data_IF_518308483762
#
_entry.id   IF_518308483762
#
_cell.length_a   1.000
_cell.length_b   1.000
_cell.length_c   1.000
_cell.angle_alpha   90.00
_cell.angle_beta   90.00
_cell.angle_gamma   90.00
#
_symmetry.space_group_name_H-M   'P 1'
#
loop_
_entity.id
_entity.type
_entity.pdbx_description
1 polymer ?
#
# COMPACT_ATOMS: atom_id res chain seq x y z
N UNK A 1 -19.89 -5.21 13.03
CA UNK A 1 -18.82 -3.99 12.88
C UNK A 1 -17.64 -3.33 12.38
N UNK A 2 -16.34 -3.60 12.05
CA UNK A 2 -15.29 -2.55 12.38
C UNK A 2 -15.73 -1.30 12.61
N UNK A 3 -15.11 -1.25 13.72
CA UNK A 3 -15.18 0.22 14.55
C UNK A 3 -13.41 0.62 13.89
N UNK A 4 -13.52 1.89 13.92
CA UNK A 4 -12.16 2.05 13.33
C UNK A 4 -12.05 3.83 14.08
N UNK A 5 -10.71 4.74 14.18
CA UNK A 5 -10.56 5.81 14.98
C UNK A 5 -11.18 6.90 13.90
N UNK A 6 -11.65 6.51 12.71
CA UNK A 6 -11.75 7.48 11.59
C UNK A 6 -12.58 6.93 10.51
N UNK A 7 -12.61 7.81 9.55
CA UNK A 7 -13.47 7.66 8.28
C UNK A 7 -12.48 6.31 7.40
N UNK A 8 -13.03 5.61 7.00
CA UNK A 8 -12.42 3.98 6.52
C UNK A 8 -12.63 4.20 5.37
N UNK A 9 -11.59 3.84 4.58
CA UNK A 9 -12.34 3.37 2.97
C UNK A 9 -10.77 2.60 2.27
N UNK A 10 -11.23 2.08 1.05
CA UNK A 10 -10.20 1.27 0.09
C UNK A 10 -9.93 -0.14 0.78
N UNK A 11 -10.86 -0.91 1.57
CA UNK A 11 -10.26 -2.19 2.38
C UNK A 11 -9.59 -2.98 1.46
N UNK A 12 -9.15 -3.99 1.72
CA UNK A 12 -8.06 -5.32 0.97
C UNK A 12 -8.30 -6.19 2.29
N UNK A 13 -9.01 -7.63 1.59
CA UNK A 13 -8.59 -8.30 2.32
C UNK A 13 -7.63 -9.86 2.19
N UNK A 14 -6.83 -10.36 3.03
CA UNK A 14 -5.47 -11.12 2.65
C UNK A 14 -6.06 -11.99 4.27
N UNK A 15 -5.95 -13.48 3.22
CA UNK A 15 -6.05 -14.46 4.30
C UNK A 15 -4.45 -14.96 4.45
N UNK A 16 -4.27 -15.03 6.20
CA UNK A 16 -2.44 -16.07 5.86
C UNK A 16 -2.76 -16.61 6.81
N UNK A 17 -2.73 -17.72 6.79
CA UNK A 17 -2.67 -19.08 8.07
C UNK A 17 -4.14 -18.93 7.86
N UNK A 18 -4.50 -19.08 9.50
CA UNK A 18 -6.05 -18.90 10.14
C UNK A 18 -6.65 -17.87 9.93
N UNK A 19 -6.13 -16.63 9.73
CA UNK A 19 -6.34 -15.30 9.87
C UNK A 19 -6.12 -14.49 8.51
N UNK A 20 -7.60 -13.99 8.98
CA UNK A 20 -7.94 -12.40 7.47
C UNK A 20 -7.18 -11.67 8.20
N UNK A 21 -6.85 -10.91 7.01
CA UNK A 21 -6.08 -9.61 7.55
C UNK A 21 -7.04 -8.23 6.37
N UNK A 22 -7.58 -7.40 7.14
CA UNK A 22 -7.75 -6.25 6.59
C UNK A 22 -7.42 -5.40 6.55
N UNK A 23 -6.50 -4.77 5.78
CA UNK A 23 -6.28 -3.58 5.17
C UNK A 23 -6.60 -2.46 4.88
N UNK A 24 -6.70 -1.33 4.93
CA UNK A 24 -7.68 0.41 4.63
C UNK A 24 -7.22 1.41 4.85
N UNK A 25 -7.60 2.13 4.62
CA UNK A 25 -7.01 3.80 4.54
C UNK A 25 -8.49 4.25 5.72
N UNK A 26 -7.19 5.28 6.56
CA UNK A 26 -8.25 5.59 7.66
C UNK A 26 -7.58 7.32 7.65
N UNK A 27 -8.83 8.08 7.96
CA UNK A 27 -8.93 9.45 7.71
C UNK A 27 -8.12 9.99 6.55
N UNK A 28 -7.92 9.02 5.17
CA UNK A 28 -7.67 9.87 3.79
C UNK A 28 -6.12 9.87 3.78
N UNK A 29 -5.25 9.61 5.01
CA UNK A 29 -3.97 9.92 4.92
C UNK A 29 -3.14 8.24 5.64
N UNK A 30 -3.78 7.98 6.22
CA UNK A 30 -2.88 6.46 6.92
C UNK A 30 -3.58 5.09 6.42
N UNK A 31 -2.16 4.39 6.84
CA UNK A 31 -3.16 2.88 6.18
C UNK A 31 -2.91 1.95 7.60
N UNK A 32 -4.13 1.30 8.10
CA UNK A 32 -3.94 0.53 9.04
C UNK A 32 -4.00 -0.94 8.40
N UNK A 33 -4.14 -1.95 9.43
CA UNK A 33 -4.95 -3.19 9.47
C UNK A 33 -5.16 -3.66 10.55
N UNK A 34 -6.29 -4.49 10.57
CA UNK A 34 -6.56 -5.54 11.66
C UNK A 34 -6.74 -6.91 11.21
N UNK A 35 -6.71 -7.58 12.16
CA UNK A 35 -6.72 -9.59 12.04
C UNK A 35 -7.78 -10.29 12.89
N UNK A 36 -8.42 -11.57 11.97
CA UNK A 36 -9.29 -11.84 12.98
C UNK A 36 -9.00 -13.35 12.56
N UNK A 37 -9.24 -14.50 13.39
CA UNK A 37 -9.34 -15.90 12.76
C UNK A 37 -10.80 -16.06 12.60
N UNK A 38 -12.03 -15.80 12.82
CA UNK A 38 -13.18 -16.39 12.73
C UNK A 38 -14.03 -15.20 11.68
N UNK A 39 -13.71 -13.96 11.23
CA UNK A 39 -14.51 -13.06 10.61
C UNK A 39 -15.24 -11.98 11.53
N UNK A 40 -15.53 -12.15 12.54
CA UNK A 40 -16.82 -11.34 13.73
C UNK A 40 -15.60 -10.73 14.24
N UNK A 41 -14.59 -11.36 15.22
CA UNK A 41 -13.74 -10.79 16.30
C UNK A 41 -12.88 -10.47 15.70
N UNK A 42 -12.32 -9.00 15.88
CA UNK A 42 -10.82 -8.20 14.89
C UNK A 42 -10.41 -7.64 16.22
N UNK A 43 -9.16 -7.64 15.75
CA UNK A 43 -7.64 -6.65 16.81
C UNK A 43 -8.25 -5.85 16.73
N UNK A 44 -7.02 -4.69 17.47
CA UNK A 44 -7.11 -3.38 17.72
C UNK A 44 -6.28 -3.35 16.75
N UNK A 45 -6.82 -1.64 16.09
CA UNK A 45 -6.37 -1.44 14.63
C UNK A 45 -5.02 -1.08 15.18
N UNK A 46 -4.02 -1.15 13.88
CA UNK A 46 -2.55 -0.91 13.67
C UNK A 46 -2.61 -0.12 12.70
N UNK A 47 -1.73 1.14 12.58
CA UNK A 47 -1.72 1.83 11.85
C UNK A 47 -0.32 1.72 11.27
N UNK A 48 0.09 1.45 9.86
CA UNK A 48 1.25 0.46 9.13
C UNK A 48 1.82 1.53 8.80
N UNK A 49 1.18 2.69 7.82
CA UNK A 49 1.52 3.69 6.92
C UNK A 49 0.96 5.51 7.56
N UNK A 50 1.87 6.51 7.58
CA UNK A 50 1.32 7.30 7.80
C UNK A 50 1.68 8.44 6.56
N UNK A 51 1.06 9.27 6.76
CA UNK A 51 0.95 10.33 5.26
C UNK A 51 0.69 11.81 5.64
N UNK A 52 1.52 12.56 4.97
CA UNK A 52 1.00 14.11 5.12
C UNK A 52 -0.47 14.42 3.48
N UNK A 53 -0.14 13.69 3.08
CA UNK A 53 -1.37 13.51 1.87
C UNK A 53 -1.65 12.18 1.88
N UNK A 54 -2.76 11.94 0.92
CA UNK A 54 -3.55 10.72 0.62
C UNK A 54 -2.46 9.95 -0.37
N UNK A 55 -2.50 8.63 0.13
CA UNK A 55 -1.84 7.58 -0.63
C UNK A 55 -3.05 6.28 -1.15
N UNK A 56 -3.12 5.67 -2.31
CA UNK A 56 -3.38 5.23 -2.35
C UNK A 56 -2.59 3.36 -2.22
N UNK A 57 -2.90 2.14 -1.86
CA UNK A 57 -1.90 1.27 -1.55
C UNK A 57 -2.56 0.28 -2.09
N UNK A 58 -1.80 -0.68 -2.74
CA UNK A 58 -1.97 -1.88 -3.12
C UNK A 58 -1.23 -3.08 -1.83
N UNK A 59 -2.09 -3.84 -1.29
CA UNK A 59 -1.29 -5.01 -0.69
C UNK A 59 -1.69 -6.30 -1.47
N UNK A 60 -0.37 -6.73 -1.32
CA UNK A 60 -0.56 -8.20 -2.48
C UNK A 60 0.47 -9.57 -1.38
N UNK A 61 0.00 -10.66 -1.03
CA UNK A 61 0.68 -11.87 -1.00
C UNK A 61 1.68 -12.23 -2.29
N UNK A 62 2.77 -12.59 -1.21
CA UNK A 62 3.90 -12.74 -2.11
C UNK A 62 3.81 -14.26 -2.51
N UNK A 63 4.86 -14.93 -3.11
CA UNK A 63 4.96 -16.24 -2.94
C UNK A 63 5.66 -16.77 -1.60
N UNK A 64 6.14 -16.14 -0.94
CA UNK A 64 7.04 -16.13 0.14
C UNK A 64 5.90 -16.18 1.06
N UNK A 65 4.83 -17.01 2.22
CA UNK A 65 4.22 -16.71 3.07
C UNK A 65 4.42 -16.22 4.01
N UNK A 66 3.60 -15.42 4.34
CA UNK A 66 2.80 -14.41 5.29
C UNK A 66 4.33 -13.17 4.80
N UNK A 67 4.29 -12.95 3.77
CA UNK A 67 5.00 -11.53 3.21
C UNK A 67 3.98 -11.14 1.87
N UNK A 68 3.82 -9.89 2.37
CA UNK A 68 2.53 -9.04 1.95
C UNK A 68 3.68 -7.83 1.24
N UNK A 69 3.50 -7.59 -0.14
CA UNK A 69 3.79 -6.65 -0.88
C UNK A 69 2.88 -5.27 -1.11
N UNK A 70 3.42 -3.70 -0.96
CA UNK A 70 3.11 -3.06 -0.62
C UNK A 70 3.29 -1.86 -2.12
N UNK A 71 2.42 -2.07 -2.23
CA UNK A 71 2.64 -0.88 -3.62
C UNK A 71 1.69 0.64 -3.43
N UNK A 72 2.42 1.54 -3.69
CA UNK A 72 1.53 3.20 -3.68
C UNK A 72 1.76 3.99 -4.09
N UNK A 73 1.11 4.84 -4.66
CA UNK A 73 1.11 5.83 -5.00
C UNK A 73 -0.13 7.32 -4.43
N UNK A 74 0.65 8.61 -4.50
CA UNK A 74 -0.07 9.62 -4.02
C UNK A 74 -1.16 10.26 -4.73
N UNK A 75 -2.15 10.92 -4.25
CA UNK A 75 -3.43 11.76 -5.19
C UNK A 75 -2.88 12.25 -6.41
N UNK A 76 -3.32 12.03 -7.47
CA UNK A 76 -3.48 13.23 -8.53
C UNK A 76 -3.18 14.21 -8.22
N UNK A 77 -2.30 15.26 -8.55
CA UNK A 77 -1.61 16.69 -7.89
C UNK A 77 -1.53 17.00 -6.97
N UNK A 78 -0.58 15.97 -6.01
CA UNK A 78 0.20 15.78 -4.72
C UNK A 78 1.57 16.50 -5.50
N UNK A 79 2.46 16.47 -4.56
CA UNK A 79 3.76 16.73 -4.43
C UNK A 79 4.40 15.16 -4.52
N UNK A 80 4.23 14.49 -4.14
CA UNK A 80 4.82 13.37 -4.46
C UNK A 80 4.47 12.26 -5.31
N UNK A 81 4.56 12.71 -6.67
CA UNK A 81 3.60 11.62 -7.88
C UNK A 81 4.27 10.47 -7.84
N UNK A 82 5.20 9.87 -7.02
CA UNK A 82 6.17 8.69 -7.06
C UNK A 82 5.26 7.15 -7.23
N UNK A 83 5.62 6.43 -7.48
CA UNK A 83 5.25 5.30 -7.13
C UNK A 83 6.60 4.13 -6.31
N UNK A 84 5.90 4.27 -4.74
CA UNK A 84 6.45 3.63 -4.12
C UNK A 84 6.26 2.17 -3.78
N UNK A 85 7.21 1.63 -3.29
CA UNK A 85 7.29 -0.16 -2.67
C UNK A 85 8.13 -0.74 -1.62
N UNK A 86 7.44 -0.95 -0.83
CA UNK A 86 7.44 -2.09 0.45
C UNK A 86 7.25 -3.33 0.75
N UNK A 87 7.45 -3.84 2.03
CA UNK A 87 6.98 -5.17 2.31
C UNK A 87 6.43 -4.98 4.04
N UNK A 88 5.32 -5.57 4.09
CA UNK A 88 5.13 -6.26 5.64
C UNK A 88 5.55 -7.94 5.94
N UNK A 89 5.67 -7.87 6.87
CA UNK A 89 5.76 -9.49 6.98
C UNK A 89 4.72 -9.86 8.24
N UNK A 90 3.92 -10.42 8.08
CA UNK A 90 2.92 -10.65 8.75
C UNK A 90 3.46 -11.50 10.18
N UNK A 91 4.35 -12.50 10.07
CA UNK A 91 4.84 -13.12 11.69
C UNK A 91 5.39 -12.50 12.58
N UNK A 92 5.58 -11.66 12.22
CA UNK A 92 6.75 -10.64 12.92
C UNK A 92 6.51 -9.26 13.01
N UNK A 93 4.95 -8.67 12.35
CA UNK A 93 4.68 -7.62 11.77
C UNK A 93 5.70 -6.20 11.81
N UNK A 94 6.44 -6.75 11.23
CA UNK A 94 7.52 -5.45 10.31
C UNK A 94 7.41 -4.91 9.11
N UNK A 95 8.39 -4.16 9.18
CA UNK A 95 7.88 -3.66 7.67
C UNK A 95 9.44 -2.99 7.11
N UNK A 96 9.76 -3.46 5.68
CA UNK A 96 10.84 -3.52 4.85
C UNK A 96 10.53 -2.22 3.74
N UNK A 97 11.41 -2.11 3.06
CA UNK A 97 11.94 -1.63 2.15
C UNK A 97 11.82 -2.17 1.12
N UNK A 98 11.77 -1.69 -0.76
CA UNK A 98 12.07 -2.39 -1.56
C UNK A 98 12.35 -3.76 -1.76
N UNK A 99 13.41 -3.94 -1.28
CA UNK A 99 14.55 -4.51 -1.38
C UNK A 99 13.95 -5.76 -0.24
N UNK A 100 13.06 -6.07 0.59
CA UNK A 100 13.01 -6.43 1.28
C UNK A 100 13.85 -7.10 2.46
N UNK A 101 15.26 -6.14 2.72
CA UNK A 101 15.90 -6.63 3.71
C UNK A 101 16.35 -5.51 4.77
N UNK A 102 15.91 -4.05 4.46
CA UNK A 102 16.16 -3.22 5.34
C UNK A 102 14.82 -3.06 6.24
N UNK A 103 14.57 -3.21 7.18
CA UNK A 103 13.82 -2.82 8.12
C UNK A 103 13.20 -1.11 8.74
N UNK A 104 12.20 -0.96 8.54
CA UNK A 104 11.41 0.30 8.30
C UNK A 104 10.83 0.38 9.60
N UNK A 105 10.37 -0.51 10.52
CA UNK A 105 9.44 -0.86 11.43
C UNK A 105 9.00 -1.51 11.51
N UNK A 106 7.77 -1.49 12.55
CA UNK A 106 6.91 -2.38 12.90
C UNK A 106 5.28 -1.65 12.56
N UNK A 107 5.32 -0.11 12.69
CA UNK A 107 3.98 0.72 12.70
C UNK A 107 3.92 2.31 12.27
N UNK A 108 3.82 3.10 12.50
CA UNK A 108 3.93 4.59 11.76
C UNK A 108 4.89 4.65 11.35
N UNK A 109 5.18 4.16 9.88
CA UNK A 109 6.20 4.22 9.15
C UNK A 109 5.74 5.73 8.03
N UNK A 110 6.64 6.73 7.87
CA UNK A 110 6.09 7.75 6.73
C UNK A 110 6.07 6.95 5.10
N UNK A 111 5.33 7.18 4.59
CA UNK A 111 5.11 6.83 3.00
C UNK A 111 5.97 6.98 2.44
N UNK A 112 7.03 8.05 2.85
CA UNK A 112 8.35 8.84 1.81
C UNK A 112 9.38 8.15 2.66
N UNK A 113 9.65 7.29 3.87
CA UNK A 113 10.65 6.25 3.97
C UNK A 113 10.32 4.59 2.74
N UNK A 114 9.39 4.83 2.09
CA UNK A 114 9.30 3.24 1.05
C UNK A 114 10.22 4.14 -0.02
N UNK A 115 10.89 2.84 -0.62
CA UNK A 115 11.80 3.52 -1.65
C UNK A 115 10.78 3.40 -3.13
N UNK A 116 10.96 4.77 -3.72
CA UNK A 116 10.93 4.90 -5.22
C UNK A 116 11.02 3.81 -6.02
N UNK A 117 10.07 3.37 -6.93
CA UNK A 117 10.51 2.64 -8.00
C UNK A 117 10.18 2.79 -9.12
N UNK A 118 9.00 3.83 -9.19
CA UNK A 118 9.25 4.19 -10.41
C UNK A 118 9.29 6.53 -10.43
N UNK A 119 10.01 6.95 -10.71
CA UNK A 119 9.76 8.24 -10.00
C UNK A 119 9.02 9.07 -11.29
N UNK A 120 8.25 9.82 -10.78
CA UNK A 120 7.42 10.85 -12.21
C UNK A 120 8.66 11.58 -12.92
N UNK A 121 8.18 11.32 -14.32
CA UNK A 121 8.88 12.06 -15.45
C UNK A 121 8.28 13.55 -15.23
N UNK A 122 8.65 14.29 -15.38
CA UNK A 122 8.80 16.02 -15.24
C UNK A 122 7.55 16.38 -15.61
N UNK A 123 6.17 17.04 -15.29
CA UNK A 123 5.27 17.56 -16.08
C UNK A 123 4.07 16.01 -15.93
N UNK A 124 4.63 15.05 -15.36
CA UNK A 124 2.98 14.11 -15.78
C UNK A 124 2.99 13.64 -14.05
N UNK A 125 1.64 13.41 -13.92
CA UNK A 125 1.16 12.75 -12.81
C UNK A 125 0.85 11.44 -12.60
N UNK A 126 1.56 10.43 -11.92
CA UNK A 126 0.95 8.68 -12.06
C UNK A 126 0.23 8.46 -11.37
N UNK A 127 -0.27 7.22 -11.41
CA UNK A 127 -1.31 6.68 -10.81
C UNK A 127 -1.55 5.14 -10.88
N UNK A 128 -1.35 4.53 -9.75
CA UNK A 128 -1.38 3.21 -9.50
C UNK A 128 -2.80 2.79 -9.73
N UNK A 129 -2.95 1.97 -10.18
CA UNK A 129 -3.92 0.62 -10.90
C UNK A 129 -4.32 -0.74 -10.24
N UNK A 130 -3.29 -1.36 -10.62
CA UNK A 130 -3.07 -2.70 -9.96
C UNK A 130 -1.23 -3.05 -9.66
N UNK A 131 -1.61 -3.93 -9.37
CA UNK A 131 0.01 -5.09 -9.11
C UNK A 131 -0.64 -6.13 -9.32
N UNK A 132 0.34 -7.21 -9.96
CA UNK A 132 0.63 -8.31 -9.81
C UNK A 132 1.97 -8.89 -9.29
N UNK A 133 1.68 -10.01 -8.82
CA UNK A 133 3.45 -10.74 -8.84
C UNK A 133 3.44 -12.18 -10.28
N UNK A 134 4.19 -12.08 -10.60
CA UNK A 134 4.30 -12.90 -11.90
C UNK A 134 5.48 -14.00 -11.42
N UNK A 135 6.21 -13.64 -10.73
CA UNK A 135 7.55 -14.68 -9.72
C UNK A 135 7.98 -13.83 -8.43
N UNK A 136 8.87 -14.70 -7.78
CA UNK A 136 9.10 -14.03 -6.28
C UNK A 136 10.11 -12.83 -6.49
N UNK A 137 10.60 -13.06 -7.74
CA UNK A 137 11.38 -12.00 -7.84
C UNK A 137 10.99 -10.65 -8.84
N UNK A 138 9.85 -11.22 -9.91
CA UNK A 138 9.03 -10.17 -10.77
C UNK A 138 7.69 -9.37 -10.26
N UNK A 139 7.69 -8.60 -10.35
CA UNK A 139 6.63 -7.58 -9.95
C UNK A 139 5.85 -6.67 -10.96
N UNK A 140 4.72 -6.87 -11.68
CA UNK A 140 4.08 -6.07 -13.22
C UNK A 140 3.25 -4.83 -12.09
N UNK A 141 3.80 -3.65 -12.54
CA UNK A 141 3.00 -3.15 -12.24
C UNK A 141 2.16 -2.23 -12.81
N UNK A 142 1.00 -2.09 -12.69
CA UNK A 142 -0.03 -1.34 -13.97
C UNK A 142 -0.19 -0.06 -12.85
N UNK A 143 0.32 1.22 -14.12
CA UNK A 143 -0.13 1.97 -14.13
C UNK A 143 -0.64 3.29 -14.77
N UNK A 144 -0.99 4.13 -14.93
CA UNK A 144 -1.04 5.54 -15.79
C UNK A 144 -0.28 6.73 -15.67
N UNK A 145 0.08 7.17 -16.49
CA UNK A 145 0.65 8.62 -16.47
C UNK A 145 -0.12 9.17 -17.32
N UNK A 146 -0.31 10.75 -17.15
CA UNK A 146 -0.59 11.77 -17.66
C UNK A 146 -0.47 13.43 -17.12
N UNK A 147 -0.28 14.07 -18.36
CA UNK A 147 0.28 15.11 -18.65
C UNK A 147 -0.47 16.38 -17.58
N UNK A 148 -1.28 16.27 -17.72
CA UNK A 148 -2.20 17.41 -17.45
C UNK A 148 -3.27 17.16 -15.83
N UNK A 149 -3.47 17.87 -15.13
CA UNK A 149 -3.67 17.81 -13.85
C UNK A 149 -5.78 17.24 -13.60
N UNK A 150 -5.93 18.42 -14.67
CA UNK A 150 -7.15 18.31 -15.28
C UNK A 150 -8.00 17.76 -15.84
N UNK A 151 -7.59 17.10 -17.22
CA UNK A 151 -7.72 16.58 -18.02
C UNK A 151 -7.08 15.50 -18.67
N UNK A 152 -7.21 14.48 -18.03
CA UNK A 152 -6.43 12.97 -17.85
C UNK A 152 -6.96 12.55 -18.99
N UNK A 153 -6.67 12.12 -20.67
CA UNK A 153 -6.64 11.63 -21.32
C UNK A 153 -5.81 10.12 -20.97
N UNK A 154 -6.33 9.31 -20.37
CA UNK A 154 -5.85 8.38 -19.76
C UNK A 154 -4.86 7.61 -20.63
N UNK A 155 -3.38 7.75 -20.49
CA UNK A 155 -2.37 6.03 -21.22
C UNK A 155 -2.19 5.33 -20.49
N UNK A 156 -2.80 4.39 -20.68
CA UNK A 156 -2.17 2.93 -20.22
C UNK A 156 -1.31 2.31 -20.53
N UNK A 157 -0.21 2.24 -19.99
CA UNK A 157 1.21 1.46 -20.27
C UNK A 157 1.35 0.04 -19.76
#
# INVERSE_FOLDING_TARGET
VLSSSGKVCYSQIIKYQNKYYIFYRVNNKSWAYRYSSNGTKWSAEKIIITAKMQYYCKFMPTTTNGVIRICMTSNPGSSDPNIRMGFIHLSNKAIYNSNNKTKLGTSNISATKFNTIIKNVSGKTQRLFDVAITTPKKTLVLFTSFSNKTKAKNSVY
#
